data_IF_388537663141
#
_entry.id   IF_388537663141
#
_cell.length_a   1.000
_cell.length_b   1.000
_cell.length_c   1.000
_cell.angle_alpha   90.00
_cell.angle_beta   90.00
_cell.angle_gamma   90.00
#
_symmetry.space_group_name_H-M   'P 1'
#
loop_
_entity.id
_entity.type
_entity.pdbx_description
1 polymer ?
#
# COMPACT_ATOMS: atom_id res chain seq x y z
N UNK A 1 -8.50 8.28 -26.62
CA UNK A 1 -9.46 6.98 -27.24
C UNK A 1 -11.02 7.15 -27.08
N UNK A 2 -11.51 8.38 -26.91
CA UNK A 2 -13.24 8.44 -26.96
C UNK A 2 -14.11 7.67 -26.40
N UNK A 3 -13.17 6.68 -25.27
CA UNK A 3 -14.20 5.72 -24.46
C UNK A 3 -14.39 6.03 -23.32
N UNK A 4 -15.08 6.07 -22.89
CA UNK A 4 -15.61 6.67 -21.52
C UNK A 4 -15.87 6.01 -20.76
N UNK A 5 -15.52 6.40 -19.09
CA UNK A 5 -14.70 5.45 -18.33
C UNK A 5 -14.96 5.93 -16.82
N UNK A 6 -16.04 4.88 -16.04
CA UNK A 6 -17.16 4.69 -15.15
C UNK A 6 -15.80 4.17 -14.35
N UNK A 7 -15.95 4.74 -12.86
CA UNK A 7 -14.56 4.40 -12.05
C UNK A 7 -16.11 3.86 -10.82
N UNK A 8 -15.83 3.24 -10.18
CA UNK A 8 -15.99 2.32 -8.72
C UNK A 8 -14.58 2.09 -8.08
N UNK A 9 -14.78 3.15 -6.93
CA UNK A 9 -13.50 3.15 -6.21
C UNK A 9 -13.89 2.57 -4.88
N UNK A 10 -13.21 0.90 -4.30
CA UNK A 10 -13.42 0.37 -2.98
C UNK A 10 -12.18 -0.14 -2.51
N UNK A 11 -12.31 -0.75 -1.56
CA UNK A 11 -10.92 -1.90 -1.35
C UNK A 11 -10.43 -2.57 -2.23
N UNK A 12 -8.92 -3.11 -1.92
CA UNK A 12 -9.26 -4.47 -3.07
C UNK A 12 -9.52 -5.70 -2.86
N UNK A 13 -9.99 -5.81 -2.05
CA UNK A 13 -10.88 -7.20 -1.76
C UNK A 13 -12.43 -7.43 -2.30
N UNK A 14 -12.73 -6.09 -2.07
CA UNK A 14 -14.41 -5.45 -3.30
C UNK A 14 -14.30 -5.32 -4.50
N UNK A 15 -12.95 -4.72 -4.84
CA UNK A 15 -12.83 -4.85 -5.87
C UNK A 15 -12.71 -6.03 -6.97
N UNK A 16 -11.99 -6.80 -6.52
CA UNK A 16 -11.32 -8.40 -6.75
C UNK A 16 -12.73 -8.85 -7.07
N UNK A 17 -14.09 -8.83 -5.89
CA UNK A 17 -15.00 -9.70 -5.76
C UNK A 17 -16.00 -9.11 -6.60
N UNK A 18 -16.21 -7.59 -7.13
CA UNK A 18 -16.69 -7.17 -8.38
C UNK A 18 -16.85 -7.75 -9.53
N UNK A 19 -14.88 -7.68 -9.74
CA UNK A 19 -14.51 -8.09 -10.62
C UNK A 19 -14.84 -10.12 -11.23
N UNK A 20 -14.57 -10.64 -10.37
CA UNK A 20 -15.35 -11.86 -10.06
C UNK A 20 -16.51 -12.33 -10.58
N UNK A 21 -17.39 -11.23 -10.33
CA UNK A 21 -18.89 -11.25 -10.65
C UNK A 21 -19.01 -10.85 -12.17
N UNK A 22 -18.55 -10.36 -12.93
CA UNK A 22 -17.95 -9.55 -13.92
C UNK A 22 -19.23 -8.34 -14.04
N UNK A 23 -18.90 -8.07 -12.65
CA UNK A 23 -19.69 -6.53 -12.47
C UNK A 23 -18.64 -5.33 -12.84
N UNK A 24 -18.14 -5.61 -13.64
CA UNK A 24 -16.59 -4.43 -14.29
C UNK A 24 -16.06 -5.11 -14.88
N UNK A 25 -15.66 -4.33 -16.05
CA UNK A 25 -14.05 -4.10 -17.49
C UNK A 25 -12.88 -4.96 -17.00
N UNK A 26 -12.40 -3.93 -15.92
CA UNK A 26 -11.28 -4.08 -15.97
C UNK A 26 -11.05 -3.69 -14.30
N UNK A 27 -9.92 -4.17 -13.81
CA UNK A 27 -9.16 -4.09 -12.22
C UNK A 27 -7.97 -3.11 -12.02
N UNK A 28 -8.35 -1.96 -11.48
CA UNK A 28 -6.47 -1.42 -11.18
C UNK A 28 -6.65 -1.74 -9.82
N UNK A 29 -5.66 -2.22 -8.67
CA UNK A 29 -5.09 -2.67 -7.80
C UNK A 29 -3.52 -2.14 -7.16
N UNK A 30 -3.69 -2.65 -6.18
CA UNK A 30 -1.65 -2.51 -5.45
C UNK A 30 -1.78 -3.67 -4.69
N UNK A 31 -1.79 -4.71 -5.23
CA UNK A 31 -1.67 -6.23 -4.18
C UNK A 31 -1.13 -6.97 -4.95
N UNK A 32 -0.07 -7.04 -5.22
CA UNK A 32 0.80 -8.52 -6.11
C UNK A 32 0.53 -10.00 -6.56
N UNK A 33 -0.10 -9.87 -4.66
CA UNK A 33 0.13 -11.39 -4.02
C UNK A 33 -1.40 -11.85 -4.93
N UNK A 34 -2.48 -11.14 -4.32
CA UNK A 34 -3.99 -11.04 -4.17
C UNK A 34 -3.96 -11.01 -6.24
N UNK A 35 -3.26 -9.91 -6.91
CA UNK A 35 -3.20 -10.23 -8.51
C UNK A 35 -2.85 -11.60 -8.66
N UNK A 36 -2.06 -11.71 -8.87
CA UNK A 36 -1.15 -13.11 -9.32
C UNK A 36 -2.15 -14.10 -8.81
N UNK A 37 -2.10 -13.99 -7.59
CA UNK A 37 -3.38 -15.34 -7.35
C UNK A 37 -4.99 -15.14 -8.37
N UNK A 38 -5.29 -13.91 -8.13
CA UNK A 38 -6.47 -13.71 -9.02
C UNK A 38 -6.61 -14.05 -10.75
N UNK A 39 -5.16 -14.22 -11.35
CA UNK A 39 -5.63 -14.48 -12.59
C UNK A 39 -4.87 -16.26 -12.68
N UNK A 40 -3.92 -16.64 -11.46
CA UNK A 40 -3.46 -17.98 -11.44
C UNK A 40 -5.59 -18.91 -11.37
N UNK A 41 -5.98 -18.23 -10.69
CA UNK A 41 -7.22 -18.62 -10.45
C UNK A 41 -8.04 -18.51 -11.72
N UNK A 42 -7.63 -17.70 -12.59
CA UNK A 42 -8.09 -17.59 -14.44
C UNK A 42 -9.20 -16.17 -14.43
N UNK A 43 -9.45 -15.49 -13.62
CA UNK A 43 -10.19 -14.45 -13.00
C UNK A 43 -9.58 -12.71 -13.81
N UNK A 44 -8.81 -13.21 -14.67
CA UNK A 44 -7.58 -12.23 -15.18
C UNK A 44 -6.57 -12.77 -16.11
N UNK A 45 -6.88 -12.57 -17.72
CA UNK A 45 -5.42 -12.72 -18.64
C UNK A 45 -4.24 -12.24 -17.98
N UNK A 46 -4.35 -10.96 -18.02
CA UNK A 46 -2.79 -10.36 -17.46
C UNK A 46 -2.82 -9.00 -16.57
N UNK A 47 -1.71 -8.91 -16.08
CA UNK A 47 -1.37 -8.03 -14.96
C UNK A 47 -0.06 -7.21 -15.94
N UNK A 48 -0.86 -5.72 -15.77
CA UNK A 48 0.59 -4.55 -16.19
C UNK A 48 0.81 -3.48 -15.19
N UNK A 49 1.98 -3.22 -14.87
CA UNK A 49 2.29 -2.44 -13.99
C UNK A 49 2.58 -0.77 -14.55
N UNK A 50 1.87 -0.12 -14.19
CA UNK A 50 1.71 1.13 -14.81
C UNK A 50 2.22 2.49 -14.29
N UNK A 51 2.53 2.53 -12.45
CA UNK A 51 3.14 3.32 -11.62
C UNK A 51 2.98 2.88 -10.68
N UNK A 52 3.77 3.15 -9.62
CA UNK A 52 4.18 3.06 -8.53
C UNK A 52 4.06 3.75 -7.27
N UNK A 53 3.79 3.76 -6.22
CA UNK A 53 4.34 4.47 -5.10
C UNK A 53 5.12 4.43 -3.86
N UNK A 54 5.31 4.49 -2.65
CA UNK A 54 6.24 3.75 -1.14
C UNK A 54 5.09 4.17 -0.67
N UNK A 55 5.16 2.78 0.49
CA UNK A 55 4.93 3.22 2.11
C UNK A 55 5.83 3.87 2.69
N UNK A 56 5.26 4.58 3.61
CA UNK A 56 6.07 5.70 4.50
C UNK A 56 5.68 5.20 6.07
N UNK A 57 6.89 5.14 6.92
CA UNK A 57 6.33 5.03 8.24
C UNK A 57 5.89 7.00 8.90
N UNK A 58 4.97 6.57 9.88
CA UNK A 58 4.67 8.15 10.77
C UNK A 58 5.00 7.91 11.72
N UNK A 59 5.36 8.82 12.24
CA UNK A 59 6.05 8.66 13.55
C UNK A 59 5.74 9.86 14.72
N UNK A 60 5.61 9.92 15.69
CA UNK A 60 5.64 11.26 16.62
C UNK A 60 7.44 11.94 16.67
N UNK A 61 8.43 11.81 16.36
CA UNK A 61 9.34 12.39 16.29
C UNK A 61 10.26 11.72 15.28
N UNK A 62 11.46 12.60 15.37
CA UNK A 62 12.16 11.88 14.08
C UNK A 62 12.86 11.40 14.20
N UNK A 63 13.48 10.16 13.58
CA UNK A 63 14.65 9.27 13.91
C UNK A 63 15.61 9.36 12.73
N UNK A 64 16.77 9.12 13.26
CA UNK A 64 17.70 9.26 11.96
C UNK A 64 18.20 7.83 11.73
N UNK A 65 18.33 6.91 10.54
CA UNK A 65 18.59 5.52 10.22
C UNK A 65 18.21 5.82 9.32
N UNK A 66 18.40 3.93 8.67
CA UNK A 66 17.45 3.08 7.99
C UNK A 66 16.20 2.70 8.35
N UNK A 67 15.73 1.86 7.81
CA UNK A 67 14.28 1.12 8.09
C UNK A 67 14.07 -0.07 9.17
N UNK A 68 15.60 -0.89 9.12
CA UNK A 68 16.04 -1.21 10.22
C UNK A 68 15.89 -1.04 11.21
N UNK A 69 17.03 -0.18 11.68
CA UNK A 69 17.40 1.25 12.71
C UNK A 69 16.36 1.40 13.45
N UNK A 70 15.37 1.96 12.72
CA UNK A 70 14.22 2.49 12.59
C UNK A 70 12.97 1.29 13.52
N UNK A 71 12.81 0.52 13.06
CA UNK A 71 11.99 -0.32 13.48
C UNK A 71 12.50 -1.16 14.58
N UNK A 72 13.92 -1.57 14.72
CA UNK A 72 14.48 -1.75 16.32
C UNK A 72 13.85 -0.87 16.92
N UNK A 73 14.67 0.57 17.05
CA UNK A 73 14.38 1.78 18.05
C UNK A 73 13.00 1.83 18.63
N UNK A 74 11.77 1.18 17.49
CA UNK A 74 10.32 1.40 18.09
C UNK A 74 10.08 0.36 18.73
N UNK A 75 10.72 -0.95 19.08
CA UNK A 75 10.97 -2.38 19.66
C UNK A 75 11.66 -1.62 20.77
N UNK A 76 12.91 -1.73 20.86
CA UNK A 76 13.67 -1.43 22.14
C UNK A 76 13.26 0.13 23.06
N UNK A 77 12.57 1.06 22.32
CA UNK A 77 12.40 1.84 23.65
C UNK A 77 10.62 1.58 23.85
N UNK A 78 10.07 0.73 23.67
CA UNK A 78 8.28 0.33 24.00
C UNK A 78 7.91 1.77 22.91
N UNK A 79 7.97 1.98 22.14
CA UNK A 79 7.35 2.55 21.64
C UNK A 79 5.73 1.99 20.96
N UNK A 80 4.59 3.11 21.13
CA UNK A 80 3.72 2.36 20.15
C UNK A 80 3.65 2.11 18.78
N UNK A 81 3.29 1.18 18.37
CA UNK A 81 3.22 0.92 16.68
C UNK A 81 1.58 0.55 16.48
N UNK A 82 0.52 1.45 15.20
CA UNK A 82 -0.50 1.28 15.28
C UNK A 82 -0.67 0.41 14.03
N UNK A 83 -1.12 -1.42 14.02
CA UNK A 83 -1.64 -1.83 13.12
C UNK A 83 -2.62 -1.14 12.20
N UNK A 84 -3.01 -1.27 11.35
CA UNK A 84 -4.53 -0.90 10.76
C UNK A 84 -5.51 -2.12 10.93
N UNK A 85 -4.54 -3.93 11.12
CA UNK A 85 -5.19 -5.06 11.32
C UNK A 85 -6.71 -5.22 10.95
N UNK A 86 -6.56 -4.71 9.41
CA UNK A 86 -7.95 -4.83 8.54
C UNK A 86 -7.76 -5.50 7.28
N UNK A 87 -6.93 -6.13 7.09
CA UNK A 87 -7.00 -7.27 5.56
C UNK A 87 -6.69 -6.50 4.72
N UNK A 88 -6.33 -5.31 4.91
CA UNK A 88 -6.45 -4.61 3.70
C UNK A 88 -4.71 -4.39 3.38
N UNK A 89 -4.37 -3.97 1.83
CA UNK A 89 -3.17 -3.85 1.46
C UNK A 89 -2.47 -3.35 2.04
N UNK A 90 -2.46 -2.17 2.68
CA UNK A 90 -1.39 -1.91 3.93
C UNK A 90 -1.30 -2.60 4.99
N UNK A 91 -2.90 -2.79 5.47
CA UNK A 91 -2.12 -4.29 6.18
C UNK A 91 -1.21 -5.42 5.66
N UNK A 92 -1.59 -5.80 5.05
CA UNK A 92 -0.79 -7.28 4.20
C UNK A 92 1.01 -6.55 3.66
N UNK A 93 0.95 -5.64 3.98
CA UNK A 93 2.27 -4.58 3.59
C UNK A 93 3.23 -4.77 5.25
N UNK A 94 2.36 -4.27 5.88
CA UNK A 94 2.99 -4.54 6.91
C UNK A 94 3.60 -5.56 7.95
N UNK A 95 2.36 -6.77 7.10
CA UNK A 95 2.62 -8.15 7.56
C UNK A 95 3.94 -8.58 7.00
N UNK A 96 4.40 -8.33 5.84
CA UNK A 96 5.28 -8.45 5.05
C UNK A 96 6.76 -7.69 5.37
N UNK A 97 6.71 -6.82 5.95
CA UNK A 97 7.57 -5.73 6.46
C UNK A 97 7.76 -6.14 7.74
N UNK A 98 7.41 -7.21 8.46
CA UNK A 98 7.78 -7.58 10.14
C UNK A 98 8.53 -9.05 9.80
N UNK A 99 7.46 -9.65 8.49
CA UNK A 99 8.45 -10.91 8.37
C UNK A 99 10.12 -10.60 7.36
N UNK A 100 10.28 -9.52 6.54
CA UNK A 100 11.27 -8.96 6.37
C UNK A 100 12.16 -8.95 7.12
N UNK A 101 11.84 -7.94 8.69
CA UNK A 101 12.32 -7.31 8.85
C UNK A 101 12.82 -8.36 10.64
N UNK A 102 12.20 -9.75 10.77
CA UNK A 102 12.46 -10.75 11.50
C UNK A 102 13.64 -11.56 11.03
N UNK A 103 13.67 -11.48 9.76
CA UNK A 103 15.35 -11.89 9.84
C UNK A 103 16.23 -11.15 9.27
N UNK A 104 16.71 -9.85 10.50
CA UNK A 104 17.34 -8.84 10.29
C UNK A 104 17.85 -8.59 11.88
N UNK A 105 16.46 -8.67 12.80
CA UNK A 105 16.58 -8.18 13.98
C UNK A 105 16.68 -9.55 15.25
N UNK A 106 16.93 -9.48 16.50
CA UNK A 106 17.22 -10.08 17.26
C UNK A 106 15.96 -10.16 18.26
N UNK A 107 14.90 -9.16 17.86
CA UNK A 107 14.07 -9.19 18.86
C UNK A 107 12.51 -10.46 18.47
N UNK A 108 12.35 -11.10 19.15
CA UNK A 108 11.12 -12.40 19.28
C UNK A 108 10.07 -11.72 18.11
N UNK A 109 9.54 -12.54 17.58
CA UNK A 109 8.27 -12.27 16.97
C UNK A 109 7.37 -13.81 17.15
N UNK A 110 5.92 -13.05 16.65
CA UNK A 110 4.95 -14.09 17.49
C UNK A 110 3.78 -13.83 16.08
N UNK A 111 2.80 -15.00 15.58
CA UNK A 111 2.10 -15.04 14.50
C UNK A 111 0.65 -15.15 15.51
N UNK A 112 -0.41 -14.52 15.54
CA UNK A 112 -1.59 -14.72 16.34
C UNK A 112 -3.04 -13.86 15.79
N UNK A 113 -3.56 -13.51 16.20
CA UNK A 113 -4.98 -12.97 15.98
C UNK A 113 -4.85 -11.54 15.23
N UNK A 114 -3.61 -11.22 15.61
CA UNK A 114 -3.28 -9.57 15.27
C UNK A 114 -2.33 -9.85 14.07
N UNK A 115 -2.07 -10.94 13.78
CA UNK A 115 -1.02 -11.32 12.43
C UNK A 115 0.04 -11.60 12.90
N UNK A 116 1.16 -11.41 12.00
CA UNK A 116 3.12 -11.40 12.32
C UNK A 116 3.12 -10.18 12.56
N UNK A 117 4.05 -10.18 14.30
CA UNK A 117 4.31 -9.06 14.49
C UNK A 117 5.53 -9.20 15.63
N UNK A 118 6.40 -8.25 15.54
CA UNK A 118 6.99 -8.28 16.82
C UNK A 118 6.52 -8.56 18.21
N UNK A 119 7.35 -8.81 19.42
CA UNK A 119 6.29 -9.04 20.57
C UNK A 119 7.18 -8.11 21.24
N UNK A 120 6.03 -6.98 22.00
CA UNK A 120 6.07 -5.55 22.72
C UNK A 120 4.94 -5.08 22.74
N UNK A 121 4.60 -4.77 24.56
CA UNK A 121 3.59 -3.86 24.52
C UNK A 121 3.30 -2.74 23.87
N UNK A 122 3.51 -2.18 22.80
CA UNK A 122 3.14 -1.38 22.37
C UNK A 122 2.46 -1.34 20.54
N UNK A 123 2.43 -2.83 20.63
CA UNK A 123 1.77 -3.15 19.05
C UNK A 123 0.34 -2.71 19.49
N UNK A 124 -0.53 -2.25 18.78
CA UNK A 124 -1.58 -2.35 18.71
C UNK A 124 -2.62 -2.75 17.20
N UNK A 125 -2.97 -3.59 17.12
CA UNK A 125 -4.14 -4.23 16.06
C UNK A 125 -5.72 -3.23 16.30
N UNK A 126 -6.39 -2.38 14.89
CA UNK A 126 -7.34 -1.56 15.31
C UNK A 126 -8.99 -2.23 14.53
N UNK A 127 -8.25 -2.86 13.55
CA UNK A 127 -9.11 -3.48 12.78
C UNK A 127 -9.85 -2.60 12.08
N UNK A 128 -9.36 -1.23 11.49
CA UNK A 128 -9.84 -0.41 10.70
C UNK A 128 -9.30 0.36 9.57
N UNK A 129 -9.76 1.03 8.85
CA UNK A 129 -9.37 1.83 7.92
C UNK A 129 -7.81 3.14 8.19
N UNK A 130 -7.03 2.78 6.82
CA UNK A 130 -5.55 4.08 7.05
C UNK A 130 -6.42 5.44 7.95
N UNK A 131 -7.19 6.18 7.63
CA UNK A 131 -7.64 7.51 8.57
C UNK A 131 -7.78 7.34 9.95
N UNK A 132 -8.24 6.14 10.27
CA UNK A 132 -8.46 6.24 11.75
C UNK A 132 -6.94 5.49 12.27
N UNK A 133 -6.35 4.93 11.85
CA UNK A 133 -4.89 4.59 12.17
C UNK A 133 -4.18 5.45 12.70
N UNK A 134 -4.38 6.50 11.58
CA UNK A 134 -2.89 7.88 11.37
C UNK A 134 -3.68 8.70 12.22
N UNK A 135 -5.13 8.75 12.58
CA UNK A 135 -5.95 9.70 13.76
C UNK A 135 -5.39 9.48 15.04
N UNK A 136 -5.60 7.76 15.41
CA UNK A 136 -4.91 7.00 16.57
C UNK A 136 -3.15 7.38 16.97
N UNK A 137 -2.35 7.10 15.79
CA UNK A 137 -1.40 7.45 16.04
C UNK A 137 -0.96 8.98 15.67
N UNK A 138 -1.52 9.51 15.75
CA UNK A 138 -1.43 11.03 16.09
C UNK A 138 -1.72 11.09 17.50
N UNK A 139 -2.94 10.91 18.26
CA UNK A 139 -3.61 11.08 19.01
C UNK A 139 -2.66 10.18 20.64
N UNK A 140 -2.22 9.20 20.40
CA UNK A 140 -1.23 8.51 21.04
C UNK A 140 -0.10 8.52 21.11
N UNK A 141 0.52 9.37 20.28
CA UNK A 141 2.02 9.74 20.02
C UNK A 141 2.35 8.44 19.63
N UNK A 142 2.01 7.31 18.58
CA UNK A 142 2.36 6.27 18.20
C UNK A 142 3.38 6.16 17.16
N UNK A 143 3.26 5.40 16.09
CA UNK A 143 4.29 5.27 15.03
C UNK A 143 2.95 4.42 14.14
N UNK A 144 2.75 4.47 12.77
CA UNK A 144 2.21 3.70 11.50
C UNK A 144 2.67 3.45 10.36
N UNK A 145 2.32 2.32 9.64
CA UNK A 145 2.89 2.17 8.26
C UNK A 145 1.41 3.21 7.48
N UNK A 146 2.11 3.86 6.18
CA UNK A 146 0.83 4.37 5.38
C UNK A 146 1.19 4.43 4.12
N UNK A 147 0.32 4.28 3.14
CA UNK A 147 0.67 4.71 2.11
C UNK A 147 1.31 6.54 2.16
N UNK A 148 2.24 6.99 1.20
CA UNK A 148 2.60 8.31 0.87
C UNK A 148 1.79 8.94 0.55
N UNK A 149 0.16 8.34 -0.71
CA UNK A 149 -0.44 9.76 -0.38
C UNK A 149 -1.62 10.28 0.33
N UNK A 150 -1.86 8.89 1.58
CA UNK A 150 -2.68 9.39 2.46
C UNK A 150 -2.14 10.07 3.36
N UNK A 151 -0.94 9.62 3.91
CA UNK A 151 0.07 10.26 4.76
C UNK A 151 0.53 12.24 3.84
N UNK A 152 0.43 12.31 2.54
CA UNK A 152 0.68 13.24 2.10
C UNK A 152 -0.77 14.32 2.32
N UNK A 153 -1.78 13.81 2.40
CA UNK A 153 -2.87 14.41 2.23
C UNK A 153 -2.92 14.56 3.67
N UNK A 154 -3.12 13.86 4.43
CA UNK A 154 -3.23 14.00 6.11
C UNK A 154 -2.69 14.97 6.71
N UNK A 155 -1.14 15.15 6.48
CA UNK A 155 0.19 15.77 7.39
C UNK A 155 -0.41 17.20 7.78
N UNK A 156 -1.40 18.27 7.11
CA UNK A 156 -1.64 19.42 7.89
C UNK A 156 -2.34 18.99 9.15
N UNK A 157 -3.33 17.98 9.25
CA UNK A 157 -4.60 17.81 10.34
C UNK A 157 -3.40 16.77 11.63
N UNK A 158 -2.24 16.25 11.62
CA UNK A 158 -1.66 15.61 12.04
C UNK A 158 -0.21 16.30 12.48
N UNK A 159 0.69 15.87 13.79
CA UNK A 159 1.83 16.18 14.01
C UNK A 159 2.57 15.09 13.83
N UNK A 160 2.54 14.28 12.98
CA UNK A 160 3.12 13.07 12.61
C UNK A 160 4.39 13.92 11.76
N UNK A 161 5.61 12.77 11.66
CA UNK A 161 6.71 13.18 10.77
C UNK A 161 6.47 12.22 9.77
N UNK A 162 6.82 12.39 8.44
CA UNK A 162 7.05 11.60 7.75
C UNK A 162 8.29 10.96 7.18
N UNK A 163 8.53 9.29 7.72
CA UNK A 163 9.94 8.91 7.48
C UNK A 163 9.90 8.29 6.02
N UNK A 164 10.50 8.35 5.05
CA UNK A 164 10.71 7.82 3.65
C UNK A 164 11.74 6.78 3.76
N UNK A 165 11.91 5.64 3.46
CA UNK A 165 13.09 5.03 3.05
C UNK A 165 12.80 4.05 1.86
N UNK A 166 13.85 3.53 1.32
CA UNK A 166 14.30 3.18 -0.28
C UNK A 166 14.37 1.62 -0.91
N UNK A 167 14.60 0.87 0.65
CA UNK A 167 13.87 -0.13 0.69
C UNK A 167 12.62 -0.93 -0.36
N UNK A 168 13.09 -2.59 -0.55
CA UNK A 168 12.28 -2.80 -2.34
C UNK A 168 11.10 -3.13 -1.23
N UNK A 169 10.95 -3.58 0.07
CA UNK A 169 9.70 -4.28 0.60
C UNK A 169 8.62 -2.79 0.64
N UNK A 170 8.92 -1.72 0.88
CA UNK A 170 8.20 -0.67 0.77
C UNK A 170 7.50 -0.09 -0.19
N UNK A 171 7.85 -0.49 -1.47
CA UNK A 171 7.19 -0.30 -2.81
C UNK A 171 5.77 -0.93 -3.03
N UNK A 172 4.98 -0.38 -3.53
CA UNK A 172 3.66 -0.10 -3.98
C UNK A 172 3.00 -0.12 -5.32
N UNK A 173 3.30 -1.23 -5.85
CA UNK A 173 2.92 -1.05 -7.43
C UNK A 173 1.45 -1.21 -7.84
N UNK A 174 1.25 -0.18 -8.71
CA UNK A 174 -0.32 -0.28 -9.25
C UNK A 174 -0.35 -1.11 -10.37
N UNK A 175 -0.73 -1.81 -10.87
CA UNK A 175 -1.36 -2.34 -11.71
C UNK A 175 -2.86 -2.69 -12.24
N UNK A 176 -3.10 -2.63 -13.79
CA UNK A 176 -4.03 -2.74 -14.41
C UNK A 176 -4.29 -4.21 -14.54
N UNK A 177 -5.50 -4.83 -14.47
CA UNK A 177 -6.03 -6.43 -14.61
C UNK A 177 -6.97 -6.30 -15.83
N UNK A 178 -6.17 -7.06 -16.70
CA UNK A 178 -7.66 -6.93 -18.12
C UNK A 178 -8.45 -8.76 -17.81
N UNK A 179 -9.72 -8.61 -17.67
CA UNK A 179 -10.41 -10.07 -17.76
C UNK A 179 -10.98 -10.26 -19.03
N UNK A 180 -11.23 -11.46 -19.56
CA UNK A 180 -12.09 -11.92 -20.28
C UNK A 180 -13.26 -11.12 -20.75
N UNK A 181 -13.74 -10.30 -21.73
CA UNK A 181 -15.10 -9.38 -21.21
C UNK A 181 -14.96 -8.90 -22.76
N UNK A 182 -16.55 -8.47 -23.09
CA UNK A 182 -16.74 -7.98 -24.56
C UNK A 182 -16.12 -6.94 -24.58
N UNK A 183 -15.96 -6.06 -23.65
CA UNK A 183 -15.06 -4.54 -24.02
C UNK A 183 -13.37 -4.21 -24.38
N UNK A 184 -12.94 -5.51 -24.73
CA UNK A 184 -11.30 -5.54 -24.87
C UNK A 184 -10.93 -5.10 -25.15
N UNK A 185 -11.63 -3.96 -26.61
CA UNK A 185 -10.56 -2.84 -27.45
C UNK A 185 -10.42 -2.04 -26.38
N UNK A 186 -11.01 -1.53 -25.90
CA UNK A 186 -11.53 -0.87 -24.76
C UNK A 186 -10.69 -0.73 -23.68
N UNK A 187 -10.85 -1.83 -22.85
CA UNK A 187 -10.05 -2.11 -21.65
C UNK A 187 -8.36 -1.95 -22.55
N UNK A 188 -8.24 -2.58 -23.23
CA UNK A 188 -6.74 -2.73 -24.00
C UNK A 188 -6.40 -0.73 -24.02
N UNK A 189 -6.88 -0.05 -24.82
CA UNK A 189 -6.60 1.20 -25.00
C UNK A 189 -6.28 1.85 -23.43
N UNK A 190 -6.96 1.72 -22.62
CA UNK A 190 -7.18 2.15 -21.23
C UNK A 190 -5.77 1.51 -20.54
N UNK A 191 -5.54 0.23 -20.52
CA UNK A 191 -3.78 -0.33 -20.18
C UNK A 191 -3.25 0.56 -21.17
N UNK A 192 -3.13 0.69 -22.42
CA UNK A 192 -1.99 0.79 -23.64
C UNK A 192 -1.93 2.68 -23.35
N UNK A 193 -3.07 2.94 -22.66
CA UNK A 193 -2.79 4.91 -22.56
C UNK A 193 -2.41 4.65 -21.37
N UNK A 194 -2.39 4.39 -19.89
CA UNK A 194 -1.78 4.59 -18.90
C UNK A 194 -0.59 4.11 -18.86
N UNK A 195 -0.30 3.04 -19.46
CA UNK A 195 1.31 2.76 -19.55
C UNK A 195 2.13 4.01 -20.96
N UNK A 196 1.46 4.49 -21.56
CA UNK A 196 2.16 5.55 -22.00
C UNK A 196 1.99 6.88 -21.42
N UNK A 197 1.29 7.35 -20.27
CA UNK A 197 1.01 8.25 -19.23
C UNK A 197 2.22 8.67 -18.34
N UNK A 198 3.46 7.97 -18.52
CA UNK A 198 4.61 7.93 -17.83
C UNK A 198 4.27 8.89 -17.08
N UNK A 199 4.63 10.31 -17.75
CA UNK A 199 5.03 11.71 -17.75
C UNK A 199 4.12 12.47 -16.99
N UNK A 200 2.58 12.29 -17.58
CA UNK A 200 1.58 12.57 -16.37
C UNK A 200 0.95 12.00 -14.66
N UNK A 201 1.58 10.78 -14.97
CA UNK A 201 1.39 10.32 -13.67
C UNK A 201 2.75 10.74 -12.77
N UNK A 202 3.72 10.93 -13.47
CA UNK A 202 5.08 11.90 -12.86
C UNK A 202 5.16 13.21 -12.35
N UNK A 203 3.84 13.65 -13.49
CA UNK A 203 3.67 15.07 -13.08
C UNK A 203 2.86 15.62 -12.25
N UNK A 204 1.89 14.56 -11.66
CA UNK A 204 0.86 14.53 -10.57
C UNK A 204 1.78 14.75 -9.00
N UNK A 205 1.60 16.09 -8.51
CA UNK A 205 1.69 16.23 -7.85
C UNK A 205 0.74 16.21 -6.03
N UNK A 206 1.07 16.28 -4.99
CA UNK A 206 0.27 16.72 -4.08
C UNK A 206 1.45 17.46 -3.29
N UNK A 207 0.93 18.81 -2.40
CA UNK A 207 1.68 19.63 -2.09
C UNK A 207 3.22 19.77 -2.18
N UNK A 208 3.28 20.12 -3.71
CA UNK A 208 4.59 20.13 -4.40
C UNK A 208 5.03 18.82 -4.21
N UNK A 209 4.83 17.95 -3.93
CA UNK A 209 5.21 16.71 -3.92
C UNK A 209 5.11 15.63 -5.03
N UNK A 210 5.77 14.83 -6.06
CA UNK A 210 5.36 13.62 -7.07
C UNK A 210 5.13 12.72 -5.75
N UNK A 211 3.87 12.27 -6.53
CA UNK A 211 3.07 11.52 -5.60
C UNK A 211 3.07 9.94 -5.86
N UNK A 212 3.50 9.64 -7.77
CA UNK A 212 3.83 8.34 -8.27
C UNK A 212 4.95 8.42 -8.64
N UNK A 213 5.41 7.41 -8.87
CA UNK A 213 6.33 7.28 -10.28
C UNK A 213 5.61 6.46 -11.77
N UNK A 214 6.04 7.00 -12.75
CA UNK A 214 5.49 5.90 -13.91
C UNK A 214 6.63 4.99 -14.02
N UNK A 215 5.37 3.95 -14.57
CA UNK A 215 6.06 2.45 -15.06
C UNK A 215 5.65 1.82 -14.06
N UNK A 216 6.74 0.06 -14.13
CA UNK A 216 7.37 -0.46 -13.18
C UNK A 216 8.69 0.08 -12.46
N UNK A 217 8.07 -0.29 -11.34
CA UNK A 217 9.50 -0.08 -10.40
C UNK A 217 10.66 -1.01 -10.63
N UNK A 218 12.00 -0.32 -10.53
CA UNK A 218 12.92 -1.03 -10.97
C UNK A 218 13.83 -1.93 -9.59
N UNK A 219 13.73 -3.22 -10.51
CA UNK A 219 13.95 -4.51 -9.80
C UNK A 219 15.64 -3.76 -8.82
#
# INVERSE_FOLDING_TARGET
>A
TGTEIDVIAVGSGAAMSLAQNNDVDVLIVHDPIREMEFIADGFAENRTTFAWNRFVLLGPINVSGNLSETLDYIIEENQCFVSRGDESGTHQKEQELWRMFSNQSEAEFVEDELGYHPVWDGYQSIGQGMGAAITISNELECWTLSDRGTALYRQDNTNMIIHQFNDTVLINPYSILLMDNQHRESTTALRDFLVSSMEEIENYTVKNETLFHGGAPAT
#
